data_IF_862521212296
#
_entry.id   IF_862521212296
#
_cell.length_a   1.000
_cell.length_b   1.000
_cell.length_c   1.000
_cell.angle_alpha   90.00
_cell.angle_beta   90.00
_cell.angle_gamma   90.00
#
_symmetry.space_group_name_H-M   'P 1'
#
loop_
_entity.id
_entity.type
_entity.pdbx_description
1 polymer ?
#
# COMPACT_ATOMS: atom_id res chain seq x y z
N UNK A 1 -13.59 7.26 -8.13
CA UNK A 1 -11.94 7.95 -8.33
C UNK A 1 -11.26 7.34 -8.79
N UNK A 2 -10.25 7.72 -9.50
CA UNK A 2 -8.99 7.11 -10.42
C UNK A 2 -8.48 8.26 -10.04
N UNK A 3 -7.05 8.38 -9.23
CA UNK A 3 -6.11 8.68 -8.99
C UNK A 3 -5.24 9.12 -10.41
N UNK A 4 -5.27 9.89 -11.16
CA UNK A 4 -4.69 10.11 -12.52
C UNK A 4 -2.68 10.38 -12.21
N UNK A 5 -2.56 9.18 -11.36
CA UNK A 5 -0.86 9.71 -11.18
C UNK A 5 -0.19 8.28 -12.13
N UNK A 6 1.29 8.49 -11.73
CA UNK A 6 1.64 7.08 -12.82
C UNK A 6 2.00 5.88 -11.71
N UNK A 7 1.47 5.08 -11.83
CA UNK A 7 2.19 3.76 -10.84
C UNK A 7 2.83 3.56 -10.33
N UNK A 8 3.91 3.41 -11.82
CA UNK A 8 5.28 3.05 -11.64
C UNK A 8 5.67 3.96 -10.95
N UNK A 9 5.69 5.44 -10.62
CA UNK A 9 6.35 6.49 -9.90
C UNK A 9 5.48 5.76 -8.33
N UNK A 10 4.62 5.97 -8.33
CA UNK A 10 4.34 5.55 -6.99
C UNK A 10 4.67 4.57 -6.24
N UNK A 11 4.51 3.18 -6.74
CA UNK A 11 5.57 1.78 -6.82
C UNK A 11 7.12 2.13 -6.28
N UNK A 12 7.78 2.65 -7.05
CA UNK A 12 9.46 3.07 -7.11
C UNK A 12 9.14 3.78 -5.58
N UNK A 13 8.43 4.72 -5.94
CA UNK A 13 8.51 5.83 -4.37
C UNK A 13 8.63 5.14 -2.76
N UNK A 14 7.14 3.83 -2.95
CA UNK A 14 6.65 3.40 -1.64
C UNK A 14 7.54 1.98 -1.51
N UNK A 15 8.42 1.74 -2.19
CA UNK A 15 9.82 0.57 -2.53
C UNK A 15 10.88 1.68 -1.80
N UNK A 16 11.17 2.30 -2.47
CA UNK A 16 12.37 3.31 -1.64
C UNK A 16 12.26 3.56 0.02
N UNK A 17 11.13 3.58 0.17
CA UNK A 17 10.68 4.28 1.52
C UNK A 17 11.26 2.98 2.22
N UNK A 18 10.34 1.70 1.97
CA UNK A 18 10.61 0.50 2.89
C UNK A 18 12.02 -0.04 2.61
N UNK A 19 12.83 0.38 1.41
CA UNK A 19 14.08 0.14 1.65
C UNK A 19 14.85 1.08 2.10
N UNK A 20 14.75 2.05 2.64
CA UNK A 20 15.56 3.45 3.54
C UNK A 20 14.89 3.13 4.72
N UNK A 21 13.95 2.75 5.62
CA UNK A 21 13.78 2.39 6.86
C UNK A 21 14.32 1.33 7.11
N UNK A 22 14.36 -0.03 6.20
CA UNK A 22 14.83 -1.38 6.84
C UNK A 22 14.72 -2.32 7.66
N UNK A 23 13.39 -2.06 8.12
CA UNK A 23 12.20 -2.65 9.30
C UNK A 23 12.22 -4.02 8.44
N UNK A 24 12.44 -4.41 7.28
CA UNK A 24 12.29 -5.23 6.27
C UNK A 24 13.70 -6.05 5.84
N UNK A 25 14.21 -5.66 6.44
CA UNK A 25 15.84 -6.43 5.80
C UNK A 25 16.02 -7.75 6.00
N UNK A 26 15.17 -8.14 7.06
CA UNK A 26 14.78 -9.65 7.14
C UNK A 26 14.52 -10.56 6.07
N UNK A 27 13.81 -9.99 5.15
CA UNK A 27 12.72 -10.51 4.07
C UNK A 27 13.90 -11.14 2.81
N UNK A 28 13.19 -12.29 2.05
CA UNK A 28 14.51 -12.33 1.49
C UNK A 28 14.66 -11.35 0.36
N UNK A 29 15.35 -11.63 -0.76
CA UNK A 29 15.60 -10.85 -1.72
C UNK A 29 14.45 -10.50 -3.01
N UNK A 30 13.86 -9.83 -2.93
CA UNK A 30 12.61 -9.65 -4.22
C UNK A 30 10.78 -10.19 -3.24
N UNK A 31 11.18 -10.42 -2.01
CA UNK A 31 10.01 -10.89 -1.25
C UNK A 31 8.99 -9.56 -0.71
N UNK A 32 10.12 -8.29 -0.73
CA UNK A 32 9.29 -7.10 -0.35
C UNK A 32 8.55 -7.07 -1.67
N UNK A 33 9.44 -5.82 -2.33
CA UNK A 33 8.71 -5.86 -4.16
C UNK A 33 7.51 -6.65 -4.00
N UNK A 34 7.38 -7.77 -4.41
CA UNK A 34 5.83 -8.92 -4.09
C UNK A 34 5.28 -8.51 -3.17
N UNK A 35 5.41 -8.48 -1.99
CA UNK A 35 4.07 -7.87 -1.09
C UNK A 35 3.88 -6.59 -0.92
N UNK A 36 5.23 -5.47 -1.99
CA UNK A 36 4.39 -4.47 -2.60
C UNK A 36 3.28 -4.41 -3.70
N UNK A 37 3.53 -5.39 -4.60
CA UNK A 37 2.51 -5.88 -5.42
C UNK A 37 1.36 -6.23 -4.66
N UNK A 38 1.44 -7.01 -4.20
CA UNK A 38 -0.23 -7.66 -3.46
C UNK A 38 -1.11 -6.37 -2.54
N UNK A 39 -0.09 -5.71 -2.43
CA UNK A 39 -0.67 -4.35 -1.31
C UNK A 39 -1.24 -3.38 -2.38
N UNK A 40 -0.78 -3.34 -3.76
CA UNK A 40 -1.24 -1.98 -4.70
C UNK A 40 -2.24 -2.85 -5.05
N UNK A 41 -2.01 -4.25 -5.52
CA UNK A 41 -3.45 -5.02 -5.56
C UNK A 41 -4.80 -4.89 -5.12
N UNK A 42 -4.55 -5.26 -3.86
CA UNK A 42 -5.37 -5.19 -2.85
C UNK A 42 -6.35 -4.06 -2.89
N UNK A 43 -5.12 -2.82 -2.63
CA UNK A 43 -6.12 -1.53 -2.34
C UNK A 43 -6.45 -1.13 -3.73
N UNK A 44 -6.04 -1.43 -5.00
CA UNK A 44 -6.49 -1.17 -6.13
C UNK A 44 -7.65 -1.64 -6.26
N UNK A 45 -8.21 -2.98 -5.55
CA UNK A 45 -9.32 -3.76 -5.70
C UNK A 45 -10.05 -2.96 -4.66
N UNK A 46 -9.72 -2.77 -3.85
CA UNK A 46 -10.65 -1.99 -3.19
C UNK A 46 -11.28 -0.52 -3.60
N UNK A 47 -10.16 0.42 -4.20
CA UNK A 47 -11.01 1.43 -5.00
C UNK A 47 -11.57 1.05 -6.25
N UNK A 48 -11.40 0.02 -6.57
CA UNK A 48 -12.54 -0.12 -7.55
C UNK A 48 -14.59 -0.39 -6.51
N UNK A 49 -14.19 -0.89 -5.64
CA UNK A 49 -15.29 -0.99 -5.57
C UNK A 49 -16.09 0.15 -4.47
N UNK A 50 -15.37 1.35 -4.27
CA UNK A 50 -15.83 3.01 -3.92
C UNK A 50 -16.82 3.43 -5.08
N UNK A 51 -17.71 4.10 -4.67
CA UNK A 51 -18.82 4.74 -5.47
C UNK A 51 -17.87 6.03 -6.08
N UNK A 52 -17.97 6.49 -7.66
CA UNK A 52 -17.44 7.52 -7.99
C UNK A 52 -17.91 8.54 -6.95
N UNK A 53 -18.55 8.78 -6.54
CA UNK A 53 -18.94 9.97 -5.62
C UNK A 53 -18.76 9.31 -3.75
N UNK A 54 -18.28 8.14 -3.56
CA UNK A 54 -18.04 7.69 -2.48
C UNK A 54 -16.78 8.20 -1.91
N UNK A 55 -16.82 8.62 -0.82
CA UNK A 55 -15.30 8.56 -0.33
C UNK A 55 -14.43 7.02 0.27
N UNK A 56 -12.93 7.48 0.12
CA UNK A 56 -12.07 6.55 0.64
C UNK A 56 -11.89 6.54 1.67
N UNK A 57 -12.30 5.34 2.21
CA UNK A 57 -12.01 4.58 3.92
C UNK A 57 -11.11 4.02 3.92
N UNK A 58 -9.93 4.44 4.66
CA UNK A 58 -8.69 3.99 4.67
C UNK A 58 -8.43 2.57 6.03
N UNK A 59 -10.00 2.95 6.80
CA UNK A 59 -9.96 1.37 7.81
C UNK A 59 -10.16 0.45 7.00
N UNK A 60 -11.03 0.36 6.35
CA UNK A 60 -11.50 -0.74 5.18
C UNK A 60 -10.34 -1.13 4.15
N UNK A 61 -9.90 0.22 3.47
CA UNK A 61 -8.65 -0.45 2.82
C UNK A 61 -7.09 -1.07 3.46
N UNK A 62 -7.09 -0.69 4.67
CA UNK A 62 -6.22 -1.25 5.52
C UNK A 62 -6.79 -3.11 5.90
N UNK A 63 -8.24 -3.17 6.23
CA UNK A 63 -8.57 -4.21 6.34
C UNK A 63 -8.32 -5.17 5.23
N UNK A 64 -8.68 -4.60 4.18
CA UNK A 64 -8.59 -5.49 2.56
C UNK A 64 -6.99 -6.15 2.60
N UNK A 65 -6.61 -5.10 2.86
CA UNK A 65 -4.47 -5.03 2.40
C UNK A 65 -4.28 -6.10 3.65
N UNK A 66 -4.40 -5.26 4.98
CA UNK A 66 -4.02 -6.82 5.63
C UNK A 66 -4.11 -8.31 6.03
N UNK A 67 -5.69 -8.35 5.35
CA UNK A 67 -6.60 -9.94 4.84
C UNK A 67 -5.76 -10.41 3.80
N UNK A 68 -5.33 -9.22 3.07
CA UNK A 68 -4.83 -10.11 1.60
C UNK A 68 -3.47 -11.07 2.37
N UNK A 69 -2.51 -9.68 2.24
CA UNK A 69 -1.16 -9.98 3.27
C UNK A 69 -0.99 -11.53 4.06
N UNK A 70 -1.83 -11.35 5.21
CA UNK A 70 -2.25 -12.40 5.88
C UNK A 70 -2.29 -13.82 4.94
N UNK A 71 -2.68 -13.90 4.04
CA UNK A 71 -3.60 -15.17 3.63
C UNK A 71 -2.58 -15.47 2.17
N UNK A 72 -2.04 -14.55 1.59
CA UNK A 72 -0.65 -14.99 0.72
C UNK A 72 0.81 -14.85 1.22
N UNK A 73 1.35 -14.70 2.44
CA UNK A 73 2.11 -14.50 3.03
C UNK A 73 2.18 -15.15 4.43
N UNK A 74 1.98 -16.21 4.67
CA UNK A 74 1.82 -16.71 5.73
C UNK A 74 2.69 -17.00 6.83
N UNK A 75 3.76 -17.20 6.05
CA UNK A 75 5.40 -17.33 6.64
C UNK A 75 5.68 -15.38 7.86
N UNK A 76 4.67 -14.80 7.16
CA UNK A 76 4.80 -13.26 7.70
C UNK A 76 4.29 -12.33 8.54
N UNK A 77 2.70 -13.35 8.71
CA UNK A 77 1.79 -12.81 8.96
C UNK A 77 2.02 -11.65 10.53
N UNK A 78 2.93 -11.83 11.21
CA UNK A 78 2.99 -11.23 12.23
C UNK A 78 3.54 -9.89 11.92
N UNK A 79 4.16 -9.40 11.14
CA UNK A 79 4.22 -8.41 10.14
C UNK A 79 3.39 -7.87 9.26
N UNK A 80 2.33 -8.54 8.62
CA UNK A 80 1.46 -8.13 7.85
C UNK A 80 0.72 -6.38 8.16
N UNK A 81 0.08 -6.42 10.16
CA UNK A 81 -0.21 -5.24 10.33
C UNK A 81 0.85 -3.96 10.11
N UNK A 82 1.92 -3.87 10.00
CA UNK A 82 2.92 -2.91 10.61
C UNK A 82 2.80 -2.61 8.46
N UNK A 83 3.47 -3.46 7.66
CA UNK A 83 3.29 -3.74 6.42
C UNK A 83 2.38 -2.62 5.97
N UNK A 84 1.18 -3.28 6.19
CA UNK A 84 -0.17 -2.68 5.80
C UNK A 84 -0.23 -1.01 6.29
N UNK A 85 0.02 -0.83 7.49
CA UNK A 85 -0.13 0.55 7.61
C UNK A 85 0.70 1.61 7.05
N UNK A 86 2.12 1.15 6.73
CA UNK A 86 3.41 1.86 6.23
C UNK A 86 3.16 1.91 4.91
N UNK A 87 2.33 0.79 4.31
CA UNK A 87 2.34 1.29 2.98
C UNK A 87 0.57 2.00 2.86
N UNK A 88 0.44 2.57 3.60
CA UNK A 88 -0.93 2.96 3.81
C UNK A 88 -0.11 5.10 3.75
N UNK A 89 0.71 4.68 4.90
CA UNK A 89 0.83 5.96 4.88
C UNK A 89 1.78 6.29 3.66
N UNK A 90 3.04 5.46 2.92
CA UNK A 90 3.50 5.89 2.24
C UNK A 90 2.73 6.19 0.85
N UNK A 91 1.64 5.53 0.67
CA UNK A 91 0.60 5.71 -0.47
C UNK A 91 0.19 7.03 -0.44
N UNK A 92 -0.30 7.46 0.60
CA UNK A 92 -0.82 8.87 1.32
C UNK A 92 -0.03 9.98 1.12
N UNK A 93 1.47 9.67 1.23
CA UNK A 93 2.60 10.72 1.46
C UNK A 93 2.74 11.11 0.00
N UNK A 94 2.49 10.11 -1.21
CA UNK A 94 3.02 9.92 -1.99
C UNK A 94 2.38 11.20 -3.23
N UNK A 95 0.80 10.74 -2.70
CA UNK A 95 -0.16 10.82 -3.04
C UNK A 95 -0.44 13.15 -2.76
N UNK A 96 -0.19 13.11 -2.24
CA UNK A 96 0.43 14.48 -1.24
C UNK A 96 1.18 15.11 -2.22
N UNK A 97 2.17 14.21 -2.41
CA UNK A 97 3.69 14.57 -2.99
C UNK A 97 3.49 14.88 -4.50
N UNK A 98 2.73 14.81 -5.11
CA UNK A 98 2.26 14.86 -6.21
C UNK A 98 0.88 16.13 -6.92
N UNK A 99 0.39 16.07 -5.57
CA UNK A 99 -0.89 17.36 -5.33
C UNK A 99 -2.13 16.60 -5.68
N UNK A 100 -1.82 15.40 -5.64
CA UNK A 100 -3.26 14.23 -5.89
C UNK A 100 -4.29 14.18 -4.77
N UNK A 101 -3.96 14.59 -3.64
CA UNK A 101 -5.06 14.38 -2.67
C UNK A 101 -4.28 15.87 -1.79
N UNK A 102 -5.55 16.68 -1.27
CA UNK A 102 -4.77 17.45 0.14
C UNK A 102 -4.67 16.57 1.43
N UNK A 103 -3.81 17.14 2.32
CA UNK A 103 -3.60 16.37 3.45
C UNK A 103 -4.65 17.57 4.27
N UNK A 104 -5.46 16.80 4.71
CA UNK A 104 -6.36 18.04 6.09
C UNK A 104 -5.91 18.44 7.06
#
# INVERSE_FOLDING_TARGET
MTYDVDQKEMRAYILDKFKKEGDFDFLKEGEMETMLEAMLAADGAYMATVPEDGEYDDDAAYEAIFADLQNRFPGYKMYAMRLAEDYLDFAEEYLVSVDAIEWD
#
